data_IF_377371912840
#
_entry.id   IF_377371912840
#
_cell.length_a   1.000
_cell.length_b   1.000
_cell.length_c   1.000
_cell.angle_alpha   90.00
_cell.angle_beta   90.00
_cell.angle_gamma   90.00
#
_symmetry.space_group_name_H-M   'P 1'
#
loop_
_entity.id
_entity.type
_entity.pdbx_description
1 polymer ?
#
# COMPACT_ATOMS: atom_id res chain seq x y z
N UNK A 1 -1.76 -6.29 13.58
CA UNK A 1 -1.39 -6.09 12.58
C UNK A 1 0.07 -6.99 12.03
N UNK A 2 0.23 -7.45 10.94
CA UNK A 2 1.18 -8.15 10.74
C UNK A 2 2.19 -7.91 9.75
N UNK A 3 2.60 -7.06 9.05
CA UNK A 3 3.42 -6.78 8.22
C UNK A 3 3.55 -5.67 7.24
N UNK A 4 4.73 -5.12 7.27
CA UNK A 4 4.74 -3.32 6.15
C UNK A 4 5.48 -3.70 5.51
N UNK A 5 5.21 -3.14 3.97
CA UNK A 5 6.20 -3.50 3.18
C UNK A 5 5.99 -1.87 2.37
N UNK A 6 7.33 -1.55 1.57
CA UNK A 6 7.42 -0.73 0.83
C UNK A 6 7.98 -1.10 -0.13
N UNK A 7 8.42 -0.42 -1.51
CA UNK A 7 9.36 -0.26 -2.59
C UNK A 7 10.73 -0.26 -2.41
N UNK A 8 11.66 -1.15 -2.82
CA UNK A 8 13.11 -1.05 -2.81
C UNK A 8 13.09 0.08 -3.29
N UNK A 9 14.37 0.56 -2.31
CA UNK A 9 14.97 2.28 -3.18
C UNK A 9 16.47 1.74 -4.19
N UNK A 10 16.02 1.88 -5.61
CA UNK A 10 16.86 1.51 -6.09
C UNK A 10 17.72 2.98 -6.50
N UNK A 11 19.31 3.68 -6.62
CA UNK A 11 20.00 4.35 -6.86
C UNK A 11 18.93 5.34 -8.06
N UNK A 12 18.14 4.76 -8.96
CA UNK A 12 17.92 5.59 -9.77
C UNK A 12 16.22 5.83 -9.81
N UNK A 13 15.23 6.08 -8.40
CA UNK A 13 13.79 5.96 -8.19
C UNK A 13 14.14 7.16 -7.56
N UNK A 14 13.00 7.98 -7.23
CA UNK A 14 12.82 8.99 -5.99
C UNK A 14 12.05 8.17 -5.24
N UNK A 15 12.11 6.70 -5.13
CA UNK A 15 11.42 6.03 -3.72
C UNK A 15 11.82 6.54 -2.63
N UNK A 16 13.37 6.97 -1.95
CA UNK A 16 13.42 7.45 -1.17
C UNK A 16 12.88 8.04 -0.14
N UNK A 17 11.68 9.03 -0.77
CA UNK A 17 10.29 9.21 0.26
C UNK A 17 9.44 7.94 0.80
N UNK A 18 9.38 7.39 -0.19
CA UNK A 18 8.05 6.22 0.50
C UNK A 18 8.88 5.43 1.31
N UNK A 19 9.91 5.23 1.52
CA UNK A 19 10.90 4.91 2.83
C UNK A 19 11.06 5.71 4.55
N UNK A 20 11.13 7.14 3.86
CA UNK A 20 11.15 8.03 4.99
C UNK A 20 9.64 8.18 5.62
N UNK A 21 8.44 8.58 4.85
CA UNK A 21 6.95 8.62 5.42
C UNK A 21 6.92 6.99 6.24
N UNK A 22 7.49 5.88 6.04
CA UNK A 22 7.09 4.56 6.41
C UNK A 22 8.24 4.53 7.98
N UNK A 23 8.86 5.38 7.86
CA UNK A 23 9.95 5.22 9.29
C UNK A 23 9.46 5.55 10.55
N UNK A 24 8.37 6.38 10.68
CA UNK A 24 7.42 7.01 11.88
C UNK A 24 6.50 6.31 11.99
N UNK A 25 5.80 5.30 11.26
CA UNK A 25 4.88 4.71 11.22
C UNK A 25 5.17 2.71 11.89
N UNK A 26 6.29 3.03 11.23
CA UNK A 26 7.40 1.80 11.91
C UNK A 26 7.72 1.38 12.86
N UNK A 27 8.47 2.64 13.54
CA UNK A 27 9.16 2.76 14.76
C UNK A 27 7.34 2.66 15.95
N UNK A 28 6.32 3.32 15.42
CA UNK A 28 5.39 3.31 16.34
C UNK A 28 4.80 1.65 16.37
N UNK A 29 4.68 1.30 15.49
CA UNK A 29 4.35 -0.46 15.37
C UNK A 29 5.32 -1.17 16.01
N UNK A 30 6.51 -0.90 16.26
CA UNK A 30 7.64 -1.68 16.24
C UNK A 30 7.80 -3.09 15.50
N UNK A 31 7.95 -2.78 14.19
CA UNK A 31 7.39 -3.69 12.98
C UNK A 31 8.48 -3.60 12.23
N UNK A 32 9.53 -4.04 11.37
CA UNK A 32 10.70 -3.56 10.45
C UNK A 32 9.58 -3.46 8.83
N UNK A 33 10.08 -2.63 8.58
CA UNK A 33 9.52 -2.87 7.15
C UNK A 33 10.15 -3.35 5.77
N UNK A 34 9.70 -4.47 5.06
CA UNK A 34 10.14 -5.19 4.22
C UNK A 34 9.71 -4.11 2.84
N UNK A 35 10.86 -4.69 2.59
CA UNK A 35 11.73 -3.88 0.86
C UNK A 35 12.30 -5.33 -0.05
N UNK A 36 11.18 -6.27 -0.09
CA UNK A 36 11.26 -7.22 -0.86
C UNK A 36 11.60 -7.23 -2.16
N UNK A 37 10.66 -6.00 -3.21
CA UNK A 37 10.31 -6.06 -4.55
C UNK A 37 10.85 -4.22 -4.80
N UNK A 38 10.83 -4.54 -5.97
CA UNK A 38 10.66 -2.55 -6.76
C UNK A 38 9.92 -2.45 -7.13
N UNK A 39 9.35 -0.96 -7.67
CA UNK A 39 8.08 -0.49 -8.32
C UNK A 39 7.57 -0.95 -9.07
N UNK A 40 8.00 -1.91 -9.70
CA UNK A 40 7.20 -2.82 -11.05
C UNK A 40 7.37 -3.98 -10.56
N UNK A 41 7.49 -4.57 -9.77
CA UNK A 41 7.15 -5.56 -9.03
C UNK A 41 5.92 -6.47 -7.88
N UNK A 42 5.11 -4.92 -8.55
CA UNK A 42 3.77 -5.16 -7.41
C UNK A 42 3.10 -6.69 -7.44
N UNK A 43 3.37 -7.20 -8.86
CA UNK A 43 2.30 -8.53 -8.58
C UNK A 43 3.03 -9.60 -8.08
N UNK A 44 4.41 -9.42 -7.64
CA UNK A 44 5.11 -10.56 -7.04
C UNK A 44 4.66 -10.15 -5.34
N UNK A 45 4.82 -9.07 -5.07
CA UNK A 45 4.34 -8.89 -3.79
C UNK A 45 2.58 -8.95 -3.88
N UNK A 46 1.45 -8.52 -4.46
CA UNK A 46 0.58 -9.00 -4.32
C UNK A 46 0.12 -10.68 -3.81
N UNK A 47 0.93 -11.44 -4.72
CA UNK A 47 0.79 -12.46 -4.68
C UNK A 47 1.47 -13.18 -3.32
N UNK A 48 2.61 -12.96 -2.81
CA UNK A 48 3.26 -13.08 -1.29
C UNK A 48 2.14 -12.70 0.16
N UNK A 49 1.62 -11.61 -0.51
CA UNK A 49 0.31 -11.00 0.52
C UNK A 49 -0.88 -11.98 0.72
N UNK A 50 -1.24 -11.96 -0.44
CA UNK A 50 -2.58 -12.89 -0.70
C UNK A 50 -2.18 -14.43 -0.51
N UNK A 51 -0.54 -15.00 -0.18
CA UNK A 51 -0.82 -16.34 -0.14
C UNK A 51 -0.01 -16.45 1.36
N UNK A 52 0.21 -15.59 2.15
CA UNK A 52 0.52 -15.63 3.20
C UNK A 52 -0.55 -16.23 4.23
N UNK A 53 -0.43 -17.58 4.63
CA UNK A 53 -1.23 -17.79 5.56
C UNK A 53 -1.20 -16.97 7.12
N UNK A 54 -0.37 -16.45 7.57
CA UNK A 54 0.40 -16.25 8.69
C UNK A 54 -0.61 -14.53 8.69
N UNK A 55 -1.03 -13.67 7.04
CA UNK A 55 -1.70 -12.79 7.13
C UNK A 55 -3.11 -12.64 7.09
N UNK A 56 -3.63 -14.40 7.36
CA UNK A 56 -5.36 -14.33 7.32
C UNK A 56 -5.69 -13.68 8.82
N UNK A 57 -6.73 -13.12 8.36
CA UNK A 57 -7.42 -12.03 9.80
C UNK A 57 -6.74 -11.09 10.26
N UNK A 58 -5.22 -10.53 9.85
CA UNK A 58 -4.36 -9.41 10.20
C UNK A 58 -4.08 -8.29 8.92
N UNK A 59 -4.00 -7.16 9.47
CA UNK A 59 -4.06 -6.01 8.52
C UNK A 59 -2.68 -6.28 7.76
N UNK A 60 -2.29 -5.65 6.37
CA UNK A 60 -0.91 -5.50 5.91
C UNK A 60 -1.04 -4.30 5.55
N UNK A 61 0.01 -3.44 5.95
CA UNK A 61 0.32 -2.08 5.13
C UNK A 61 1.20 -2.20 4.51
N UNK A 62 0.93 -1.43 2.95
CA UNK A 62 1.74 -1.74 1.69
C UNK A 62 2.08 0.19 1.25
N UNK A 63 3.05 0.27 1.39
CA UNK A 63 3.53 2.09 0.79
C UNK A 63 4.23 1.95 -0.56
N UNK A 64 3.82 2.64 -1.46
CA UNK A 64 4.04 2.11 -3.01
C UNK A 64 4.31 3.47 -3.81
N UNK A 65 5.02 3.00 -4.92
CA UNK A 65 5.05 4.55 -5.77
C UNK A 65 3.42 4.80 -6.25
N UNK A 66 2.86 5.68 -6.77
CA UNK A 66 1.47 6.59 -7.11
C UNK A 66 1.27 5.88 -8.50
N UNK A 67 2.14 5.81 -9.32
CA UNK A 67 1.89 5.13 -11.27
C UNK A 67 1.50 3.89 -10.72
N UNK A 68 2.21 3.02 -9.68
CA UNK A 68 1.93 1.64 -9.84
C UNK A 68 1.26 1.48 -8.81
N UNK A 69 0.50 2.05 -8.16
CA UNK A 69 -0.18 1.97 -6.80
C UNK A 69 -1.85 1.43 -6.92
N UNK A 70 -1.99 1.69 -8.60
CA UNK A 70 -3.76 1.45 -9.06
C UNK A 70 -4.02 -0.05 -9.38
N UNK A 71 -2.47 -0.77 -10.30
CA UNK A 71 -2.06 -1.95 -10.62
C UNK A 71 -1.77 -3.04 -9.55
N UNK A 72 -0.97 -2.43 -8.59
CA UNK A 72 -1.24 -3.30 -7.22
C UNK A 72 -2.44 -3.32 -6.67
N UNK A 73 -3.45 -2.54 -6.72
CA UNK A 73 -4.42 -2.27 -5.59
C UNK A 73 -5.35 -3.61 -6.58
N UNK A 74 -5.46 -3.63 -7.87
CA UNK A 74 -6.29 -4.33 -8.68
C UNK A 74 -5.61 -5.85 -8.57
N UNK A 75 -4.15 -6.21 -8.14
CA UNK A 75 -3.15 -7.39 -7.91
C UNK A 75 -3.79 -8.12 -7.07
N UNK A 76 -3.99 -7.21 -5.53
CA UNK A 76 -4.80 -7.51 -4.68
C UNK A 76 -6.08 -7.73 -4.07
N UNK A 77 -7.07 -7.33 -5.91
CA UNK A 77 -8.27 -7.64 -5.86
C UNK A 77 -9.55 -7.21 -5.61
N UNK A 78 -8.91 -5.53 -5.76
CA UNK A 78 -9.86 -4.35 -5.54
C UNK A 78 -10.42 -4.16 -6.57
N UNK A 79 -12.02 -4.65 -5.81
CA UNK A 79 -13.07 -4.06 -7.09
C UNK A 79 -13.81 -3.47 -6.63
N UNK A 80 -14.76 -2.29 -7.53
CA UNK A 80 -14.33 -2.08 -8.78
C UNK A 80 -12.68 -1.60 -8.87
N UNK A 81 -11.89 -1.70 -10.28
CA UNK A 81 -10.74 -1.09 -9.86
C UNK A 81 -10.77 0.44 -9.84
N UNK A 82 -9.70 0.81 -8.90
CA UNK A 82 -9.61 1.87 -8.29
C UNK A 82 -9.07 3.33 -9.51
N UNK A 83 -9.89 4.18 -9.66
CA UNK A 83 -8.72 5.56 -10.75
C UNK A 83 -7.42 5.72 -10.05
N UNK A 84 -6.67 6.03 -11.17
CA UNK A 84 -5.18 6.40 -11.52
C UNK A 84 -5.22 8.06 -9.94
N UNK A 85 -4.39 7.16 -9.09
CA UNK A 85 -4.04 8.13 -8.31
C UNK A 85 -3.73 9.58 -9.06
N UNK A 86 -4.04 10.44 -8.12
CA UNK A 86 -3.50 11.84 -8.59
C UNK A 86 -2.52 12.05 -7.95
N UNK A 87 -1.33 12.70 -9.05
CA UNK A 87 0.02 13.02 -8.57
C UNK A 87 0.52 13.76 -7.57
N UNK A 88 -1.05 15.02 -6.99
CA UNK A 88 -0.67 15.68 -5.91
C UNK A 88 -1.36 15.29 -4.70
N UNK A 89 -1.94 14.30 -4.13
CA UNK A 89 -2.65 13.83 -3.42
C UNK A 89 -1.62 13.07 -2.74
N UNK A 90 -1.34 13.34 -1.50
CA UNK A 90 -0.04 12.39 -0.76
C UNK A 90 -1.32 12.08 0.54
N UNK A 91 -2.35 12.67 1.09
CA UNK A 91 -3.51 12.66 2.15
C UNK A 91 -4.60 11.06 2.05
N UNK A 92 -4.26 10.32 1.26
CA UNK A 92 -5.13 9.55 0.98
C UNK A 92 -4.40 7.67 1.44
N UNK A 93 -5.67 6.97 1.75
CA UNK A 93 -5.34 5.16 2.27
C UNK A 93 -6.27 4.77 1.39
N UNK A 94 -5.39 4.14 0.32
CA UNK A 94 -6.75 2.78 0.04
C UNK A 94 -6.80 1.17 1.06
N UNK A 95 -7.95 1.44 1.34
CA UNK A 95 -8.25 0.20 2.07
C UNK A 95 -8.71 -1.05 1.53
N UNK A 96 -8.29 -2.04 1.33
CA UNK A 96 -8.46 -3.24 0.60
C UNK A 96 -9.07 -4.05 1.39
N UNK A 97 -10.37 -4.99 1.40
CA UNK A 97 -10.91 -5.63 2.40
C UNK A 97 -11.39 -7.10 1.70
N UNK A 98 -10.58 -7.64 1.76
CA UNK A 98 -10.52 -8.99 0.60
C UNK A 98 -11.85 -9.92 0.76
N UNK A 99 -12.17 -10.28 0.07
CA UNK A 99 -13.76 -11.53 0.51
C UNK A 99 -12.69 -13.16 0.65
N UNK A 100 -13.59 -13.89 0.87
CA UNK A 100 -13.23 -15.26 0.76
C UNK A 100 -12.77 -16.33 -1.02
N UNK A 101 -13.34 -15.12 -1.30
CA UNK A 101 -12.88 -15.60 -3.36
C UNK A 101 -11.75 -15.00 -3.98
N UNK A 102 -11.01 -14.07 -3.20
CA UNK A 102 -10.14 -13.16 -3.50
C UNK A 102 -10.46 -11.85 -4.06
N UNK A 103 -11.74 -11.37 -3.89
CA UNK A 103 -11.93 -9.95 -4.65
C UNK A 103 -12.20 -9.30 -2.99
N UNK A 104 -11.44 -7.96 -2.90
CA UNK A 104 -11.35 -7.11 -2.21
C UNK A 104 -12.08 -5.79 -3.07
N UNK A 105 -13.00 -5.85 -1.68
CA UNK A 105 -13.99 -4.02 -2.00
C UNK A 105 -13.28 -3.09 -1.63
N UNK A 106 -12.71 -2.12 -2.57
CA UNK A 106 -12.10 -0.85 -2.35
C UNK A 106 -12.48 -0.07 -1.14
N UNK A 107 -12.28 1.03 -0.49
CA UNK A 107 -12.26 2.12 -0.13
C UNK A 107 -11.27 2.87 -0.37
N UNK A 108 -11.64 4.29 -0.32
CA UNK A 108 -10.40 4.82 -0.41
C UNK A 108 -10.50 6.63 0.61
N UNK A 109 -10.14 6.09 1.51
CA UNK A 109 -10.06 7.00 2.83
C UNK A 109 -8.99 8.00 2.85
N UNK A 110 -9.65 9.59 3.18
CA UNK A 110 -8.60 10.11 3.42
C UNK A 110 -7.95 10.28 4.94
N UNK A 111 -6.67 10.52 5.09
CA UNK A 111 -5.72 10.52 6.10
C UNK A 111 -6.42 11.53 7.09
N UNK A 112 -6.85 13.16 7.23
CA UNK A 112 -7.51 14.12 7.14
C UNK A 112 -6.57 14.25 8.73
N UNK A 113 -5.63 14.38 8.48
CA UNK A 113 -4.25 14.51 9.73
C UNK A 113 -3.63 15.97 9.42
N UNK A 114 -3.79 17.14 8.10
CA UNK A 114 -3.63 18.05 8.21
C UNK A 114 -4.89 19.37 7.96
N UNK A 115 -4.51 20.68 8.30
CA UNK A 115 -5.08 21.52 7.59
C UNK A 115 -5.36 21.71 6.45
N UNK A 116 -5.92 21.27 5.11
CA UNK A 116 -5.86 20.95 3.86
C UNK A 116 -6.63 19.44 3.24
N UNK A 117 -6.53 18.68 3.51
CA UNK A 117 -7.01 17.29 3.35
C UNK A 117 -8.11 17.21 2.68
N UNK A 118 -8.13 16.18 1.29
CA UNK A 118 -9.14 16.26 0.74
C UNK A 118 -10.73 15.91 2.13
N UNK A 119 -11.58 16.75 1.67
CA UNK A 119 -12.71 16.83 2.54
C UNK A 119 -13.78 15.17 1.52
N UNK A 120 -13.31 14.65 1.01
CA UNK A 120 -14.39 13.55 -0.17
C UNK A 120 -13.14 12.58 -0.86
#
# INVERSE_FOLDING_TARGET
MAALYATQVTKHDHSQRTSETLVPLARDLGLPVQRPYDAKEYVALARQVLGQRAYKGKTVIICWVHHDITELAMALGAQPPPAPWKDKTFDRLWVLKPDAHGAAVFEDVPQRLLPGDSKH
#
